data_IF_791649612306
#
_entry.id   IF_791649612306
#
_cell.length_a   1.000
_cell.length_b   1.000
_cell.length_c   1.000
_cell.angle_alpha   90.00
_cell.angle_beta   90.00
_cell.angle_gamma   90.00
#
_symmetry.space_group_name_H-M   'P 1'
#
loop_
_entity.id
_entity.type
_entity.pdbx_description
1 polymer ?
#
# COMPACT_ATOMS: atom_id res chain seq x y z
N UNK A 1 -9.07 -13.81 19.39
CA UNK A 1 -9.27 -12.70 18.68
C UNK A 1 -8.18 -12.36 18.08
N UNK A 2 -7.97 -12.83 16.76
CA UNK A 2 -6.73 -12.60 15.63
C UNK A 2 -6.58 -11.16 15.63
N UNK A 3 -5.54 -10.29 16.19
CA UNK A 3 -4.85 -9.11 15.93
C UNK A 3 -4.89 -8.66 14.50
N UNK A 4 -5.61 -8.42 13.70
CA UNK A 4 -5.37 -7.54 12.45
C UNK A 4 -3.90 -6.71 12.14
N UNK A 5 -2.75 -7.71 12.28
CA UNK A 5 -1.58 -7.19 11.83
C UNK A 5 -2.12 -6.61 10.40
N UNK A 6 -1.94 -5.41 9.81
CA UNK A 6 -2.09 -4.86 8.56
C UNK A 6 -1.97 -5.36 7.25
N UNK A 7 -2.54 -6.23 6.61
CA UNK A 7 -3.01 -7.25 6.01
C UNK A 7 -3.34 -6.60 4.17
N UNK A 8 -2.77 -5.65 4.68
CA UNK A 8 -3.01 -4.03 3.69
C UNK A 8 -2.41 -3.86 2.51
N UNK A 9 -1.15 -4.48 2.82
CA UNK A 9 -0.04 -3.40 2.55
C UNK A 9 0.42 -4.12 1.20
N UNK A 10 -0.28 -5.53 0.88
CA UNK A 10 0.04 -6.14 -0.22
C UNK A 10 -0.92 -6.16 -1.28
N UNK A 11 -1.78 -5.96 -0.75
CA UNK A 11 -3.44 -5.53 -2.14
C UNK A 11 -3.33 -3.82 -2.02
N UNK A 12 -2.59 -3.06 -1.45
CA UNK A 12 -2.51 -1.54 -1.55
C UNK A 12 -1.72 -1.05 -2.86
N UNK A 13 -0.53 -2.42 -2.87
CA UNK A 13 0.15 -2.07 -3.93
C UNK A 13 -0.42 -2.90 -5.76
N UNK A 14 -1.53 -3.95 -5.41
CA UNK A 14 -1.51 -4.50 -6.26
C UNK A 14 -2.96 -3.55 -6.87
N UNK A 15 -3.76 -3.26 -6.13
CA UNK A 15 -5.10 -2.42 -6.45
C UNK A 15 -5.25 -1.09 -7.25
N UNK A 16 -3.80 -0.52 -7.65
CA UNK A 16 -3.93 0.87 -7.24
C UNK A 16 -3.23 1.05 -8.51
N UNK A 17 -2.87 0.05 -9.71
CA UNK A 17 -2.68 0.02 -11.19
C UNK A 17 -3.98 0.71 -12.03
N UNK A 18 -4.84 0.49 -11.46
CA UNK A 18 -6.22 0.41 -12.30
C UNK A 18 -6.73 1.48 -12.27
N UNK A 19 -6.03 2.91 -11.54
CA UNK A 19 -7.29 4.41 -12.28
C UNK A 19 -6.08 5.06 -12.92
N UNK A 20 -5.50 5.09 -13.34
CA UNK A 20 -4.55 6.24 -14.37
C UNK A 20 -4.78 6.03 -15.87
N UNK A 21 -5.45 6.83 -16.45
CA UNK A 21 -5.87 6.55 -18.21
C UNK A 21 -3.99 6.18 -18.42
N UNK A 22 -3.73 5.39 -18.86
CA UNK A 22 -2.66 5.60 -20.52
C UNK A 22 -1.52 6.50 -19.67
N UNK A 23 -0.11 6.14 -19.21
CA UNK A 23 1.03 6.08 -19.87
C UNK A 23 2.00 5.06 -19.42
N UNK A 24 1.77 3.76 -19.87
CA UNK A 24 2.54 2.51 -19.69
C UNK A 24 4.15 3.09 -20.37
N UNK A 25 4.88 4.10 -19.57
CA UNK A 25 6.49 3.99 -20.59
C UNK A 25 6.66 2.65 -20.30
N UNK A 26 6.94 2.11 -21.30
CA UNK A 26 8.28 1.13 -21.25
C UNK A 26 9.40 2.05 -21.34
N UNK A 27 9.61 1.40 -19.93
CA UNK A 27 11.22 1.95 -19.26
C UNK A 27 11.79 0.73 -19.93
N UNK A 28 12.76 1.13 -20.77
CA UNK A 28 14.20 -0.26 -21.22
C UNK A 28 14.44 -0.94 -20.48
N UNK A 29 15.00 -2.17 -20.90
CA UNK A 29 15.81 -3.26 -20.64
C UNK A 29 17.12 -2.54 -19.60
N UNK A 30 17.46 -1.32 -19.23
CA UNK A 30 18.12 -0.34 -19.14
C UNK A 30 18.78 -1.15 -17.28
N UNK A 31 19.82 -1.49 -16.95
CA UNK A 31 19.90 -1.69 -15.54
C UNK A 31 19.21 -0.90 -15.04
N UNK A 32 18.70 -1.94 -13.41
CA UNK A 32 18.60 -0.38 -12.31
C UNK A 32 19.63 0.60 -12.16
N UNK A 33 19.12 1.66 -12.25
CA UNK A 33 19.98 2.93 -11.79
C UNK A 33 19.35 3.32 -10.69
N UNK A 34 20.20 3.73 -9.55
CA UNK A 34 19.88 5.42 -8.35
C UNK A 34 21.38 6.12 -8.99
N UNK A 35 20.32 7.69 -8.89
CA UNK A 35 21.76 8.51 -9.24
C UNK A 35 21.92 8.44 -10.65
N UNK A 36 21.80 7.76 -11.70
CA UNK A 36 22.06 7.60 -12.62
C UNK A 36 23.16 6.78 -12.58
N UNK A 37 23.60 6.60 -11.74
CA UNK A 37 24.78 4.49 -11.82
C UNK A 37 24.09 3.46 -11.49
N UNK A 38 24.53 2.86 -12.56
CA UNK A 38 23.87 1.57 -12.21
C UNK A 38 24.40 0.47 -11.11
N UNK A 39 23.00 0.21 -10.79
CA UNK A 39 23.42 -0.76 -9.37
C UNK A 39 23.78 -1.96 -9.59
N UNK A 40 24.74 -2.81 -8.87
CA UNK A 40 25.24 -4.40 -8.87
C UNK A 40 23.67 -4.67 -8.96
N UNK A 41 24.11 -6.14 -9.28
CA UNK A 41 22.73 -7.37 -9.07
C UNK A 41 22.10 -7.99 -8.33
N UNK A 42 23.67 -8.03 -7.28
CA UNK A 42 23.28 -8.22 -5.79
C UNK A 42 23.68 -7.09 -5.37
N UNK A 43 22.73 -6.89 -4.48
CA UNK A 43 23.06 -5.56 -3.02
C UNK A 43 23.05 -5.78 -2.18
N UNK A 44 23.04 -6.35 -1.23
CA UNK A 44 23.45 -7.45 -0.16
C UNK A 44 23.44 -9.04 0.08
N UNK A 45 24.07 -9.23 0.78
CA UNK A 45 23.63 -10.95 1.54
C UNK A 45 23.46 -11.09 2.67
N UNK A 46 22.24 -11.68 3.09
CA UNK A 46 21.73 -12.25 4.31
C UNK A 46 22.13 -13.71 4.53
N UNK A 47 23.25 -14.10 5.22
CA UNK A 47 23.39 -15.48 5.87
C UNK A 47 23.60 -15.95 4.54
N UNK A 48 23.62 -15.79 3.59
CA UNK A 48 24.15 -16.80 2.24
C UNK A 48 23.03 -16.64 1.23
N UNK A 49 21.73 -15.74 1.42
CA UNK A 49 20.57 -15.36 0.75
C UNK A 49 21.12 -13.86 0.49
N UNK A 50 21.16 -13.95 -1.36
CA UNK A 50 21.52 -13.11 -2.04
C UNK A 50 19.81 -11.72 -2.12
N UNK A 51 20.10 -10.53 -1.73
CA UNK A 51 19.12 -9.88 -2.18
C UNK A 51 19.88 -8.73 -3.54
N UNK A 52 18.86 -9.04 -4.24
CA UNK A 52 19.11 -8.37 -5.69
C UNK A 52 18.72 -7.14 -6.03
N UNK A 53 19.33 -6.59 -6.78
CA UNK A 53 18.55 -5.03 -7.66
C UNK A 53 17.61 -5.08 -8.16
N UNK A 54 17.05 -6.23 -8.44
CA UNK A 54 15.17 -6.36 -8.80
C UNK A 54 14.45 -6.46 -7.86
N UNK A 55 15.05 -6.67 -6.64
CA UNK A 55 13.82 -6.39 -5.65
C UNK A 55 13.70 -4.78 -5.27
N UNK A 56 15.05 -3.91 -4.65
CA UNK A 56 15.46 -2.69 -4.49
C UNK A 56 13.89 -1.81 -5.45
N UNK A 57 14.44 -1.90 -6.80
CA UNK A 57 13.97 -1.67 -8.22
C UNK A 57 12.35 -2.35 -7.79
N UNK A 58 11.93 -3.22 -7.42
CA UNK A 58 10.76 -3.20 -7.26
C UNK A 58 10.15 -2.19 -6.23
N UNK A 59 10.65 -2.26 -5.18
CA UNK A 59 10.35 -1.44 -3.68
C UNK A 59 10.81 0.53 -4.31
N UNK A 60 11.36 0.68 -5.16
CA UNK A 60 11.30 1.75 -5.47
C UNK A 60 10.89 2.38 -6.18
N UNK A 61 9.98 1.75 -7.14
CA UNK A 61 8.76 2.34 -8.07
C UNK A 61 7.36 2.42 -6.73
N UNK A 62 7.38 1.31 -5.96
CA UNK A 62 6.12 1.13 -5.25
C UNK A 62 6.01 2.54 -4.54
N UNK A 63 7.56 2.81 -3.60
CA UNK A 63 7.91 4.10 -3.15
C UNK A 63 7.14 5.13 -3.91
N UNK A 64 8.40 5.08 -5.20
CA UNK A 64 7.74 6.28 -6.03
C UNK A 64 6.36 6.74 -6.48
N UNK A 65 5.45 5.62 -6.82
CA UNK A 65 3.76 5.28 -6.95
C UNK A 65 3.47 6.26 -5.60
N UNK A 66 3.34 5.26 -4.36
CA UNK A 66 3.01 6.55 -3.46
C UNK A 66 3.89 7.65 -2.79
N UNK A 67 4.59 7.99 -2.97
CA UNK A 67 5.06 9.66 -3.67
C UNK A 67 4.15 10.59 -4.62
N UNK A 68 4.31 10.03 -5.47
CA UNK A 68 3.37 10.83 -6.45
C UNK A 68 2.31 11.05 -6.13
N UNK A 69 1.22 10.38 -5.69
CA UNK A 69 0.18 10.28 -5.00
C UNK A 69 -0.13 11.30 -3.65
N UNK A 70 1.44 11.56 -3.00
CA UNK A 70 1.06 12.21 -1.74
C UNK A 70 1.32 13.65 -2.43
N UNK A 71 1.35 14.08 -3.84
CA UNK A 71 2.41 15.16 -4.37
C UNK A 71 3.27 15.47 -4.25
N UNK A 72 4.33 14.63 -3.81
CA UNK A 72 5.66 14.40 -3.30
C UNK A 72 6.26 13.90 -4.85
N UNK A 73 7.44 15.16 -5.15
CA UNK A 73 8.73 14.63 -6.30
C UNK A 73 9.47 13.98 -5.87
N UNK A 74 10.24 13.20 -5.98
CA UNK A 74 11.66 12.64 -5.53
C UNK A 74 12.67 13.16 -6.20
N UNK A 75 13.89 13.88 -5.30
CA UNK A 75 14.73 14.52 -5.74
C UNK A 75 16.08 13.52 -5.93
N UNK A 76 17.05 14.04 -6.47
CA UNK A 76 18.17 12.73 -6.87
C UNK A 76 18.97 12.31 -5.57
N UNK A 77 18.63 13.52 -4.48
CA UNK A 77 20.26 13.07 -2.97
C UNK A 77 18.89 12.13 -2.17
N UNK A 78 17.65 12.38 -2.48
CA UNK A 78 16.97 11.66 -1.65
C UNK A 78 17.00 9.94 -2.57
N UNK A 79 16.95 9.80 -3.35
CA UNK A 79 17.10 8.36 -4.17
C UNK A 79 17.82 7.72 -3.90
N UNK A 80 18.91 7.83 -3.22
CA UNK A 80 20.06 7.15 -2.46
C UNK A 80 19.62 6.77 -0.96
N UNK A 81 19.49 7.89 -0.72
CA UNK A 81 18.42 7.52 1.51
C UNK A 81 17.35 6.67 1.43
N UNK A 82 16.46 6.90 0.41
CA UNK A 82 15.45 6.14 0.25
C UNK A 82 15.76 4.60 -0.37
N UNK A 83 16.67 4.21 -1.55
CA UNK A 83 16.76 2.73 -1.64
C UNK A 83 17.67 2.26 -0.38
N UNK A 84 18.75 2.83 0.53
CA UNK A 84 19.17 2.26 1.76
C UNK A 84 18.03 2.22 2.66
N UNK A 85 17.41 2.55 3.18
CA UNK A 85 16.13 2.39 3.74
C UNK A 85 15.42 1.43 3.31
N UNK A 86 15.01 0.98 1.74
CA UNK A 86 14.09 0.36 1.92
C UNK A 86 14.92 -1.41 1.82
N UNK A 87 16.65 -1.19 0.91
CA UNK A 87 17.95 -2.25 1.09
C UNK A 87 17.80 -2.46 3.08
N UNK A 88 17.91 -1.76 3.76
CA UNK A 88 17.58 -2.28 5.26
C UNK A 88 16.35 -2.84 5.39
N UNK A 89 14.99 -2.32 4.93
CA UNK A 89 13.93 -2.78 5.45
C UNK A 89 14.08 -3.88 4.80
N UNK A 90 14.57 -4.52 3.39
CA UNK A 90 14.67 -5.86 2.66
C UNK A 90 15.72 -6.68 3.58
N UNK A 91 16.63 -6.35 4.22
CA UNK A 91 17.29 -7.05 5.11
C UNK A 91 16.33 -7.30 5.89
N UNK A 92 16.23 -6.87 7.10
CA UNK A 92 15.37 -6.70 8.27
C UNK A 92 13.88 -8.22 8.13
N UNK A 93 13.64 -7.98 6.72
CA UNK A 93 12.57 -8.58 6.75
C UNK A 93 13.16 -10.04 6.27
N UNK A 94 14.18 -10.32 5.47
CA UNK A 94 14.89 -11.87 5.11
C UNK A 94 15.67 -12.42 6.69
N UNK A 95 16.03 -11.71 7.95
CA UNK A 95 16.20 -11.90 8.49
C UNK A 95 15.56 -12.67 9.95
N UNK A 96 14.22 -11.72 9.76
CA UNK A 96 13.26 -12.14 10.58
C UNK A 96 12.23 -13.49 9.70
N UNK A 97 12.44 -13.47 8.62
CA UNK A 97 11.64 -14.81 7.70
C UNK A 97 12.92 -15.82 8.16
N UNK A 98 14.14 -15.46 8.10
CA UNK A 98 14.82 -16.74 8.57
C UNK A 98 14.51 -17.52 9.90
N UNK A 99 14.39 -16.70 10.91
CA UNK A 99 14.70 -16.84 12.34
C UNK A 99 13.27 -17.50 12.54
N UNK A 100 11.81 -17.23 11.96
CA UNK A 100 10.44 -17.81 11.90
C UNK A 100 11.02 -19.53 11.52
N UNK A 101 11.27 -19.40 10.61
CA UNK A 101 12.34 -21.04 9.50
C UNK A 101 13.00 -21.56 10.55
N UNK A 102 13.68 -21.11 11.66
CA UNK A 102 14.83 -21.20 12.51
C UNK A 102 13.70 -21.92 13.59
N UNK A 103 12.21 -21.67 13.99
CA UNK A 103 11.76 -21.54 15.20
C UNK A 103 11.07 -22.67 14.72
N UNK A 104 10.76 -23.70 13.48
CA UNK A 104 9.86 -24.98 12.61
C UNK A 104 8.57 -24.14 12.33
N UNK A 105 8.42 -22.81 12.16
CA UNK A 105 7.32 -21.90 11.95
C UNK A 105 6.78 -22.83 10.13
N UNK A 106 6.10 -23.21 9.66
CA UNK A 106 5.74 -23.84 8.84
C UNK A 106 4.34 -23.21 8.68
N UNK A 107 3.99 -22.40 7.17
CA UNK A 107 2.56 -22.24 6.69
C UNK A 107 2.42 -23.59 5.85
N UNK A 108 1.45 -23.99 6.02
CA UNK A 108 0.51 -24.84 5.15
C UNK A 108 -0.07 -24.22 4.00
N UNK A 109 -0.02 -24.96 2.85
CA UNK A 109 -0.68 -24.76 1.39
C UNK A 109 -1.64 -24.22 1.25
N UNK A 110 -2.80 -25.02 2.27
CA UNK A 110 -4.17 -24.21 1.69
C UNK A 110 -4.01 -23.10 2.92
N UNK A 111 -3.65 -22.32 3.63
CA UNK A 111 -3.74 -20.97 4.13
C UNK A 111 -3.03 -20.18 2.86
N UNK A 112 -1.64 -20.17 2.16
CA UNK A 112 -0.99 -19.75 1.49
C UNK A 112 -2.19 -19.23 0.10
N UNK A 113 -2.68 -20.84 -0.13
CA UNK A 113 -4.01 -20.61 -1.58
C UNK A 113 -5.11 -20.26 -0.99
N UNK A 114 -5.31 -19.22 0.51
CA UNK A 114 -6.76 -18.93 1.05
C UNK A 114 -6.08 -17.60 1.05
N UNK A 115 -5.20 -17.08 1.62
CA UNK A 115 -4.47 -15.61 1.02
C UNK A 115 -4.44 -15.07 -0.24
N UNK A 116 -4.39 -16.03 -1.30
CA UNK A 116 -4.14 -16.20 -2.30
C UNK A 116 -5.31 -15.33 -3.19
N UNK A 117 -6.23 -16.24 -2.73
CA UNK A 117 -7.84 -16.05 -2.95
C UNK A 117 -8.30 -15.03 -2.41
N UNK A 118 -7.86 -15.02 -1.51
CA UNK A 118 -8.33 -13.53 -0.75
C UNK A 118 -7.95 -12.19 -1.35
N UNK A 119 -6.48 -11.99 -1.84
CA UNK A 119 -5.90 -11.55 -2.38
C UNK A 119 -6.92 -11.27 -4.14
N UNK A 120 -6.88 -12.25 -4.83
CA UNK A 120 -7.59 -11.96 -6.18
C UNK A 120 -9.22 -11.85 -5.98
N UNK A 121 -9.74 -12.00 -5.01
CA UNK A 121 -11.23 -10.97 -4.54
C UNK A 121 -11.07 -9.93 -4.12
N UNK A 122 -9.73 -8.98 -3.71
CA UNK A 122 -10.00 -7.48 -3.34
C UNK A 122 -10.05 -7.32 -4.86
N UNK A 123 -9.75 -7.87 -6.36
CA UNK A 123 -9.99 -7.70 -7.76
C UNK A 123 -11.78 -7.49 -7.92
N UNK A 124 -11.64 -6.31 -8.89
CA UNK A 124 -12.95 -6.48 -9.81
C UNK A 124 -12.89 -7.44 -10.87
N UNK A 125 -12.37 -8.02 -11.47
CA UNK A 125 -11.97 -9.09 -11.98
C UNK A 125 -10.52 -9.90 -12.10
N UNK A 126 -10.23 -10.73 -12.79
CA UNK A 126 -9.45 -12.09 -12.53
C UNK A 126 -8.00 -11.31 -14.34
N UNK A 127 -9.15 -10.68 -15.11
CA UNK A 127 -7.96 -9.82 -15.95
C UNK A 127 -7.19 -8.82 -15.18
N UNK A 128 -7.98 -8.19 -14.51
CA UNK A 128 -7.29 -7.07 -13.42
C UNK A 128 -6.13 -7.36 -12.41
N UNK A 129 -6.49 -8.37 -12.25
CA UNK A 129 -5.37 -9.13 -11.17
C UNK A 129 -4.02 -9.48 -12.19
N UNK A 130 -3.78 -9.88 -13.51
CA UNK A 130 -3.43 -10.64 -14.12
C UNK A 130 -2.61 -9.60 -14.34
N UNK A 131 -3.16 -8.67 -14.62
CA UNK A 131 -2.49 -7.18 -15.29
C UNK A 131 -1.34 -6.36 -14.14
N UNK A 132 -2.14 -6.90 -13.39
CA UNK A 132 -1.34 -6.15 -11.73
C UNK A 132 -0.43 -7.02 -11.55
N UNK A 133 -0.35 -8.20 -11.64
CA UNK A 133 0.90 -9.13 -11.73
C UNK A 133 2.11 -8.78 -12.49
N UNK A 134 1.77 -8.50 -13.76
CA UNK A 134 2.53 -8.83 -14.66
C UNK A 134 2.96 -7.19 -14.71
N UNK A 135 2.23 -6.08 -14.52
CA UNK A 135 3.25 -4.59 -14.47
C UNK A 135 4.20 -4.58 -13.23
N UNK A 136 3.78 -5.66 -11.93
CA UNK A 136 5.07 -5.66 -10.91
C UNK A 136 5.74 -6.58 -11.19
N UNK A 137 5.76 -7.55 -12.09
CA UNK A 137 7.13 -8.60 -13.18
C UNK A 137 6.58 -9.55 -11.91
N UNK A 138 5.94 -10.12 -11.41
CA UNK A 138 5.06 -11.06 -10.70
C UNK A 138 4.44 -12.21 -11.35
N UNK A 139 5.08 -14.12 -11.21
CA UNK A 139 4.04 -14.84 -10.98
C UNK A 139 3.52 -15.60 -10.16
N UNK A 140 2.30 -15.78 -10.32
CA UNK A 140 1.93 -16.51 -9.09
C UNK A 140 2.49 -17.22 -8.24
N UNK A 141 3.65 -18.15 -9.12
CA UNK A 141 4.84 -18.73 -7.97
C UNK A 141 5.18 -17.54 -6.82
N UNK A 142 5.58 -16.66 -7.45
CA UNK A 142 6.80 -15.70 -7.02
C UNK A 142 5.55 -15.17 -5.57
N UNK A 143 4.57 -14.92 -5.97
CA UNK A 143 3.52 -14.24 -4.93
C UNK A 143 3.11 -15.44 -4.19
N UNK A 144 3.19 -16.39 -4.22
CA UNK A 144 2.76 -17.71 -3.54
C UNK A 144 4.08 -17.83 -2.83
N UNK A 145 5.25 -17.88 -2.81
CA UNK A 145 6.43 -17.43 -2.23
C UNK A 145 6.17 -16.22 -1.29
N UNK A 146 5.63 -15.21 -1.77
CA UNK A 146 5.88 -13.79 -0.75
C UNK A 146 5.20 -13.83 0.30
N UNK A 147 3.95 -14.76 -0.11
CA UNK A 147 2.53 -15.06 0.72
C UNK A 147 2.91 -15.82 1.94
N UNK A 148 3.67 -16.72 1.44
CA UNK A 148 4.86 -18.01 2.38
C UNK A 148 5.51 -17.38 3.70
N UNK A 149 6.60 -16.60 2.88
CA UNK A 149 7.38 -15.04 3.61
C UNK A 149 6.85 -14.35 4.54
N UNK A 150 5.99 -13.97 4.31
CA UNK A 150 5.02 -13.07 5.27
C UNK A 150 3.92 -13.54 6.33
N UNK A 151 3.69 -14.44 6.00
CA UNK A 151 2.92 -15.63 6.85
C UNK A 151 4.06 -16.08 7.87
N UNK A 152 4.88 -16.30 7.87
CA UNK A 152 6.49 -16.76 8.11
C UNK A 152 6.56 -15.72 9.54
N UNK A 153 6.81 -14.48 8.87
CA UNK A 153 7.47 -13.51 10.03
C UNK A 153 6.25 -12.73 10.51
N UNK A 154 4.67 -13.28 10.01
CA UNK A 154 4.03 -12.33 11.41
C UNK A 154 3.59 -13.65 12.26
N UNK A 155 3.63 -14.75 11.91
CA UNK A 155 4.04 -15.95 12.70
C UNK A 155 4.94 -15.69 13.97
N UNK A 156 6.33 -15.29 13.30
CA UNK A 156 7.22 -15.28 14.17
C UNK A 156 7.00 -14.10 15.08
N UNK A 157 6.75 -13.02 14.49
CA UNK A 157 6.47 -11.79 15.88
C UNK A 157 5.30 -12.06 16.57
N UNK A 158 4.28 -12.86 16.02
CA UNK A 158 3.43 -12.77 17.11
C UNK A 158 3.54 -13.98 18.10
N UNK A 159 3.91 -15.10 17.82
CA UNK A 159 4.77 -15.94 18.58
C UNK A 159 5.91 -15.36 19.90
N UNK A 160 6.69 -14.94 18.96
CA UNK A 160 8.30 -14.96 20.00
C UNK A 160 8.38 -13.41 20.21
N UNK A 161 7.90 -12.13 19.52
CA UNK A 161 7.77 -10.94 19.82
C UNK A 161 6.75 -10.55 21.27
N UNK A 162 5.63 -10.54 20.39
CA UNK A 162 4.44 -9.96 21.14
C UNK A 162 4.15 -10.30 22.59
N UNK A 163 4.37 -11.42 22.21
CA UNK A 163 4.25 -11.87 24.22
C UNK A 163 5.14 -11.30 25.32
N UNK A 164 6.45 -10.73 24.92
CA UNK A 164 7.71 -10.23 25.72
C UNK A 164 7.24 -8.64 25.60
N UNK A 165 6.22 -7.92 25.14
CA UNK A 165 6.07 -6.60 24.61
C UNK A 165 5.38 -6.49 25.61
N UNK A 166 5.56 -6.04 27.21
CA UNK A 166 5.01 -5.02 27.87
C UNK A 166 4.72 -3.47 27.64
N UNK A 167 3.11 -3.56 27.53
CA UNK A 167 2.69 -2.04 27.11
C UNK A 167 1.93 -1.96 28.64
N UNK A 168 2.28 -0.55 29.35
CA UNK A 168 1.91 -0.59 30.77
C UNK A 168 0.84 0.84 29.96
N UNK A 169 -0.46 1.12 31.32
CA UNK A 169 -0.99 2.18 31.17
C UNK A 169 -0.31 3.42 31.56
N UNK A 170 1.04 3.93 31.62
CA UNK A 170 1.27 4.98 31.74
C UNK A 170 1.85 5.33 29.81
N UNK A 171 2.35 4.27 29.68
CA UNK A 171 2.64 4.57 28.19
C UNK A 171 1.24 4.85 27.50
N UNK A 172 -0.08 4.13 27.87
CA UNK A 172 -1.06 4.11 27.12
C UNK A 172 -1.64 5.68 26.99
N UNK A 173 -1.52 6.25 27.95
CA UNK A 173 -1.90 7.51 29.04
C UNK A 173 -1.26 8.89 28.07
N UNK A 174 0.26 8.72 27.90
CA UNK A 174 1.40 9.12 27.63
C UNK A 174 1.40 9.27 25.94
N UNK A 175 0.53 8.40 25.79
CA UNK A 175 0.49 8.06 24.24
C UNK A 175 -1.10 9.07 23.69
N UNK A 176 -1.99 8.78 24.10
CA UNK A 176 -2.83 9.24 24.44
C UNK A 176 -3.00 10.78 24.65
N UNK A 177 -2.45 11.23 25.77
CA UNK A 177 -2.29 12.57 26.18
C UNK A 177 -1.30 13.45 25.41
N UNK A 178 -0.67 13.22 24.83
CA UNK A 178 0.71 13.73 23.82
C UNK A 178 -0.47 13.91 22.05
N UNK A 179 -1.09 12.30 21.59
CA UNK A 179 -1.52 12.70 20.44
C UNK A 179 -3.52 12.93 20.83
N UNK A 180 -3.94 13.74 21.95
CA UNK A 180 -5.15 14.16 22.10
C UNK A 180 -5.93 14.49 20.43
N UNK A 181 -5.50 15.12 19.90
CA UNK A 181 -6.17 15.65 18.46
C UNK A 181 -6.21 14.46 17.57
N UNK A 182 -5.65 13.26 17.24
CA UNK A 182 -5.96 12.42 16.76
C UNK A 182 -7.49 11.69 17.30
N UNK A 183 -7.53 11.50 18.29
CA UNK A 183 -8.88 10.93 18.91
C UNK A 183 -9.96 11.70 19.16
N UNK A 184 -9.75 13.38 18.79
CA UNK A 184 -10.93 14.02 18.71
C UNK A 184 -11.51 14.10 17.75
N UNK A 185 -13.34 13.41 17.27
CA UNK A 185 -13.61 13.60 16.30
C UNK A 185 -14.49 14.46 16.16
N UNK A 186 -13.78 15.69 15.00
CA UNK A 186 -14.54 16.75 15.13
C UNK A 186 -15.75 16.82 15.10
N UNK A 187 -16.76 18.23 15.10
CA UNK A 187 -17.97 18.07 14.73
C UNK A 187 -18.34 17.83 13.13
N UNK A 188 -18.95 16.93 12.84
CA UNK A 188 -19.53 16.73 11.61
C UNK A 188 -21.07 17.42 11.57
N UNK A 189 -21.39 17.93 10.67
CA UNK A 189 -22.48 18.89 9.93
C UNK A 189 -23.25 17.77 9.16
N UNK A 190 -24.52 17.66 9.58
CA UNK A 190 -25.13 17.14 8.28
C UNK A 190 -25.81 18.00 7.52
N UNK A 191 -25.64 18.42 5.67
CA UNK A 191 -25.62 19.52 5.08
C UNK A 191 -26.06 18.58 3.93
N UNK A 192 -27.76 19.58 3.25
CA UNK A 192 -28.63 19.35 2.08
C UNK A 192 -27.66 20.86 1.60
N UNK A 193 -27.81 20.19 0.07
CA UNK A 193 -27.59 21.19 -0.83
C UNK A 193 -28.27 21.38 -2.25
N UNK A 194 -28.70 22.26 -2.46
CA UNK A 194 -29.22 22.27 -3.78
C UNK A 194 -28.37 22.91 -4.83
N UNK A 195 -28.24 22.31 -6.22
CA UNK A 195 -27.37 23.28 -6.67
C UNK A 195 -27.99 23.25 -8.08
N UNK A 196 -28.13 24.52 -8.07
CA UNK A 196 -28.86 24.94 -9.68
C UNK A 196 -27.88 25.19 -10.50
N UNK A 197 -27.66 24.74 -11.30
CA UNK A 197 -26.70 24.87 -12.68
C UNK A 197 -27.43 25.95 -13.83
N UNK A 198 -26.32 27.31 -13.48
CA UNK A 198 -25.95 28.58 -14.39
C UNK A 198 -26.49 27.61 -16.16
N UNK A 199 -27.33 27.95 -17.27
CA UNK A 199 -26.89 27.36 -18.18
C UNK A 199 -26.02 28.13 -19.21
N UNK A 200 -25.15 27.74 -20.20
CA UNK A 200 -23.88 28.22 -20.47
C UNK A 200 -24.78 29.56 -21.53
N UNK A 201 -23.92 30.14 -22.15
CA UNK A 201 -24.26 31.24 -23.13
C UNK A 201 -25.10 30.73 -24.52
N UNK A 202 -26.53 31.32 -24.39
CA UNK A 202 -27.55 30.42 -25.33
C UNK A 202 -28.46 29.14 -25.16
N UNK A 203 -28.38 28.71 -23.55
CA UNK A 203 -29.21 27.71 -23.41
C UNK A 203 -30.08 28.02 -22.20
N UNK A 204 -30.75 29.60 -22.30
CA UNK A 204 -31.55 29.87 -21.51
C UNK A 204 -31.28 30.67 -20.75
N UNK A 205 -32.49 31.25 -20.01
CA UNK A 205 -32.10 31.81 -18.47
C UNK A 205 -31.68 31.09 -17.20
N UNK A 206 -30.81 31.33 -16.57
CA UNK A 206 -30.30 30.65 -15.22
C UNK A 206 -31.73 31.16 -14.01
N UNK A 207 -31.79 29.90 -13.54
CA UNK A 207 -32.80 30.39 -12.23
C UNK A 207 -34.32 30.38 -12.77
N UNK A 208 -35.14 29.38 -13.68
CA UNK A 208 -36.17 29.25 -13.93
C UNK A 208 -37.44 29.73 -13.22
N UNK A 209 -38.54 29.86 -13.09
CA UNK A 209 -39.44 30.41 -11.92
C UNK A 209 -39.51 28.82 -11.61
N UNK A 210 -39.77 27.49 -12.12
CA UNK A 210 -39.71 25.90 -12.13
C UNK A 210 -38.29 25.49 -11.19
N UNK A 211 -37.28 25.87 -10.97
CA UNK A 211 -36.30 25.12 -10.70
C UNK A 211 -35.94 25.60 -9.01
N UNK A 212 -36.61 27.55 -8.93
CA UNK A 212 -36.97 27.89 -7.58
C UNK A 212 -37.75 27.08 -6.92
N UNK A 213 -39.04 27.14 -7.45
CA UNK A 213 -39.82 25.84 -6.59
C UNK A 213 -39.20 24.54 -6.69
N UNK A 214 -38.98 24.52 -7.38
CA UNK A 214 -38.48 22.83 -6.61
C UNK A 214 -37.45 23.12 -5.55
N UNK A 215 -36.72 23.76 -6.09
CA UNK A 215 -35.24 24.07 -4.70
C UNK A 215 -36.42 24.46 -2.84
N UNK A 216 -37.49 25.15 -3.14
CA UNK A 216 -38.25 25.26 -2.21
C UNK A 216 -38.60 24.17 -1.33
N UNK A 217 -39.49 23.07 -2.33
CA UNK A 217 -39.54 22.03 -2.07
C UNK A 217 -39.22 20.74 -0.92
N UNK A 218 -37.97 21.20 -1.70
CA UNK A 218 -36.99 20.69 -1.18
C UNK A 218 -36.34 20.77 0.05
N UNK A 219 -35.96 22.58 0.40
CA UNK A 219 -35.56 23.32 1.77
C UNK A 219 -36.37 22.88 2.53
N UNK A 220 -38.28 22.96 2.41
CA UNK A 220 -39.13 23.06 3.43
C UNK A 220 -39.24 21.46 4.23
N UNK A 221 -38.69 20.76 4.30
CA UNK A 221 -38.76 18.98 4.59
C UNK A 221 -37.24 19.03 5.58
#
# INVERSE_FOLDING_TARGET
MILFVNRSLIVYVLFFLLTLPGAVLAEDITGFTLNKKPVPRVVATVNGIELTSDLLKREMIAYRLLAHRQGKTLETEDEEKIAHGLLMKAIDDELIYQQGLKQNINIDSATIDRELNHIETQFPDKKLFLAALAAQRLTFDVLKKNIKKTLVKEEFVRANIAPEVRVNDDKVKSFYDKNKATFIKPETFKISHIYVSIPGPGDGDAESAKDQAKAKEIIDW
#
